data_IF_541932483685
#
_entry.id   IF_541932483685
#
_cell.length_a   1.000
_cell.length_b   1.000
_cell.length_c   1.000
_cell.angle_alpha   90.00
_cell.angle_beta   90.00
_cell.angle_gamma   90.00
#
_symmetry.space_group_name_H-M   'P 1'
#
loop_
_entity.id
_entity.type
_entity.pdbx_description
1 polymer ?
#
# COMPACT_ATOMS: atom_id res chain seq x y z
N UNK A 1 0.36 2.01 -20.82
CA UNK A 1 -0.26 2.52 -19.88
C UNK A 1 -0.56 3.94 -20.71
N UNK A 2 -2.23 3.91 -20.10
CA UNK A 2 -2.61 4.97 -20.47
C UNK A 2 -2.17 6.51 -20.03
N UNK A 3 -2.95 7.61 -20.41
CA UNK A 3 -2.35 9.07 -19.87
C UNK A 3 -2.99 8.92 -18.79
N UNK A 4 -3.67 8.80 -18.51
CA UNK A 4 -4.30 8.51 -16.71
C UNK A 4 -3.38 8.11 -15.57
N UNK A 5 -2.84 7.08 -15.87
CA UNK A 5 -2.29 6.22 -15.57
C UNK A 5 -0.75 7.17 -15.20
N UNK A 6 -0.07 7.60 -16.30
CA UNK A 6 1.21 8.22 -16.27
C UNK A 6 0.66 9.50 -15.60
N UNK A 7 -0.34 10.39 -15.55
CA UNK A 7 -0.76 11.57 -14.70
C UNK A 7 -0.90 11.05 -13.31
N UNK A 8 -1.55 10.12 -12.90
CA UNK A 8 -1.47 9.27 -11.38
C UNK A 8 -0.52 8.95 -10.78
N UNK A 9 0.42 8.21 -11.55
CA UNK A 9 1.93 7.69 -11.18
C UNK A 9 2.56 9.14 -11.03
N UNK A 10 2.55 10.00 -11.61
CA UNK A 10 3.59 11.32 -11.56
C UNK A 10 3.18 12.17 -10.28
N UNK A 11 1.53 11.90 -10.13
CA UNK A 11 0.95 12.74 -8.88
C UNK A 11 1.99 12.26 -7.45
N UNK A 12 1.61 10.45 -7.71
CA UNK A 12 2.05 10.03 -6.61
C UNK A 12 3.42 10.12 -6.55
N UNK A 13 4.23 10.18 -7.33
CA UNK A 13 5.44 10.59 -7.77
C UNK A 13 6.31 12.25 -6.70
N UNK A 14 5.01 12.80 -7.04
CA UNK A 14 5.62 14.37 -6.79
C UNK A 14 4.82 14.36 -5.22
N UNK A 15 4.14 13.67 -4.82
CA UNK A 15 3.67 13.91 -3.64
C UNK A 15 4.88 13.39 -2.69
N UNK A 16 5.32 12.22 -2.95
CA UNK A 16 6.61 11.17 -2.12
C UNK A 16 7.36 12.56 -2.03
N UNK A 17 8.00 12.69 -3.48
CA UNK A 17 9.11 13.41 -3.12
C UNK A 17 9.03 15.37 -2.42
N UNK A 18 7.32 15.52 -2.00
CA UNK A 18 7.16 16.50 -0.88
C UNK A 18 7.34 16.25 0.26
N UNK A 19 6.62 14.94 0.59
CA UNK A 19 6.88 13.91 2.06
C UNK A 19 7.73 14.46 2.21
N UNK A 20 8.90 14.02 0.75
CA UNK A 20 10.64 13.80 1.62
C UNK A 20 11.24 14.74 1.71
N UNK A 21 10.68 16.07 2.06
CA UNK A 21 11.21 17.23 2.18
C UNK A 21 11.02 17.94 3.62
N UNK A 22 9.98 17.71 4.22
CA UNK A 22 9.87 17.50 5.46
C UNK A 22 10.83 17.04 6.21
N UNK A 23 11.39 17.58 7.41
CA UNK A 23 11.99 17.02 8.61
C UNK A 23 11.26 16.24 9.78
N UNK A 24 9.98 16.31 10.00
CA UNK A 24 8.98 15.76 10.51
C UNK A 24 8.25 14.66 10.02
N UNK A 25 8.44 13.67 10.56
CA UNK A 25 7.17 12.84 9.42
C UNK A 25 5.59 12.69 9.44
N UNK A 26 4.94 12.89 7.96
CA UNK A 26 4.03 13.25 8.20
C UNK A 26 2.96 12.59 8.57
N UNK A 27 2.04 13.29 8.65
CA UNK A 27 0.22 12.44 9.53
C UNK A 27 0.41 11.64 8.30
N UNK A 28 0.10 10.39 8.99
CA UNK A 28 -0.63 9.46 7.88
C UNK A 28 -2.15 9.95 7.49
N UNK A 29 -2.60 10.45 8.05
CA UNK A 29 -4.14 10.89 7.75
C UNK A 29 -4.24 11.86 6.97
N UNK A 30 -2.83 13.03 6.65
CA UNK A 30 -2.91 14.09 5.57
C UNK A 30 -2.60 13.40 5.02
N UNK A 31 -1.44 12.64 4.43
CA UNK A 31 -1.12 11.76 3.26
C UNK A 31 -2.05 11.31 2.18
N UNK A 32 -3.06 10.32 3.20
CA UNK A 32 -4.16 9.88 2.27
C UNK A 32 -5.04 11.30 1.95
N UNK A 33 -5.55 12.31 2.67
CA UNK A 33 -6.30 13.38 1.96
C UNK A 33 -5.59 13.86 1.03
N UNK A 34 -4.14 13.99 1.11
CA UNK A 34 -3.83 15.04 -0.61
C UNK A 34 -3.44 13.72 -1.27
N UNK A 35 -2.99 12.79 -0.95
CA UNK A 35 -3.12 11.71 -2.02
C UNK A 35 -4.71 11.51 -2.83
N UNK A 36 -5.65 11.67 -2.04
CA UNK A 36 -6.83 11.76 -3.03
C UNK A 36 -7.20 12.76 -3.49
N UNK A 37 -6.66 14.08 -2.96
CA UNK A 37 -6.69 14.86 -4.13
C UNK A 37 -6.35 14.85 -5.49
N UNK A 38 -5.46 14.34 -5.69
CA UNK A 38 -4.43 14.16 -6.32
C UNK A 38 -4.70 12.35 -7.65
N UNK A 39 -4.88 11.47 -6.91
CA UNK A 39 -5.58 10.10 -7.85
C UNK A 39 -6.56 9.79 -6.46
N UNK A 40 -7.87 9.75 -7.75
CA UNK A 40 -8.71 8.89 -7.39
C UNK A 40 -8.83 7.59 -7.20
N UNK A 41 -8.70 7.09 -5.71
CA UNK A 41 -9.22 5.63 -4.96
C UNK A 41 -10.57 5.67 -4.45
N UNK A 42 -10.86 4.22 -4.12
CA UNK A 42 -11.89 3.77 -3.20
C UNK A 42 -11.79 3.83 -2.53
N UNK A 43 -10.72 3.14 -1.78
CA UNK A 43 -10.26 2.58 -0.42
C UNK A 43 -8.40 3.06 0.04
N UNK A 44 -8.08 3.67 0.67
CA UNK A 44 -6.38 3.60 1.18
C UNK A 44 -6.07 3.80 2.65
N UNK A 45 -4.72 3.02 2.55
CA UNK A 45 -4.33 3.01 4.12
C UNK A 45 -2.88 3.09 3.95
N UNK A 46 -2.85 3.19 5.00
CA UNK A 46 -0.91 3.54 5.42
C UNK A 46 -1.06 2.70 7.03
N UNK A 47 -0.41 1.99 6.78
CA UNK A 47 -0.28 0.94 7.98
C UNK A 47 1.80 1.05 8.58
N UNK A 48 2.09 1.04 9.44
CA UNK A 48 3.13 0.47 9.95
C UNK A 48 3.33 -0.81 10.67
N UNK A 49 5.02 -1.03 10.22
CA UNK A 49 5.55 -2.41 10.28
C UNK A 49 5.75 -2.21 12.16
N UNK A 50 5.14 -3.71 12.39
CA UNK A 50 5.25 -4.47 13.60
C UNK A 50 5.82 -5.45 13.88
N UNK A 51 7.46 -5.12 13.57
CA UNK A 51 8.41 -6.32 13.96
C UNK A 51 8.56 -7.72 14.62
N UNK A 52 7.74 -7.00 15.76
CA UNK A 52 7.34 -8.03 17.04
C UNK A 52 6.47 -9.07 16.72
N UNK A 53 5.13 -8.33 16.10
CA UNK A 53 4.37 -9.38 15.43
C UNK A 53 4.23 -9.97 13.96
N UNK A 54 5.42 -9.66 13.05
CA UNK A 54 5.54 -9.65 11.97
C UNK A 54 3.96 -9.35 10.90
N UNK A 55 3.74 -8.34 11.15
CA UNK A 55 2.50 -7.76 10.31
C UNK A 55 2.36 -6.33 10.72
N UNK A 56 1.31 -5.76 10.02
CA UNK A 56 1.52 -4.14 9.82
C UNK A 56 0.16 -3.96 10.87
N UNK A 57 0.09 -2.53 11.16
CA UNK A 57 -0.61 -2.14 12.17
C UNK A 57 -1.50 -0.89 11.62
N UNK A 58 -2.33 -0.67 11.18
CA UNK A 58 -2.77 0.91 10.34
C UNK A 58 -3.08 1.40 11.42
N UNK A 59 -2.22 3.07 10.33
CA UNK A 59 -1.79 4.18 11.15
C UNK A 59 -3.03 5.28 10.65
N UNK A 60 -3.72 4.76 9.31
CA UNK A 60 -4.50 5.59 8.72
C UNK A 60 -5.15 5.17 7.59
N UNK A 61 -6.43 4.86 7.56
CA UNK A 61 -7.73 4.39 6.62
C UNK A 61 -8.48 5.42 6.43
N UNK A 62 -8.64 5.09 4.70
CA UNK A 62 -9.72 5.95 4.57
C UNK A 62 -10.63 5.04 3.28
N UNK A 63 -12.28 5.07 3.65
CA UNK A 63 -12.56 3.56 2.90
C UNK A 63 -13.02 2.30 3.23
N UNK A 64 -11.56 1.91 3.55
CA UNK A 64 -12.22 0.11 3.75
C UNK A 64 -12.62 0.11 5.22
N UNK A 65 -13.53 -1.11 4.97
CA UNK A 65 -13.87 -1.66 6.52
C UNK A 65 -12.97 -1.95 6.71
N UNK A 66 -12.89 -1.94 8.63
CA UNK A 66 -12.36 -1.99 9.35
C UNK A 66 -11.43 -3.47 9.52
N UNK A 67 -12.41 -4.35 9.26
CA UNK A 67 -11.70 -5.93 9.24
C UNK A 67 -11.28 -6.26 7.94
N UNK A 68 -11.37 -5.17 6.80
CA UNK A 68 -10.89 -5.98 5.78
C UNK A 68 -8.71 -5.31 5.52
N UNK A 69 -9.11 -3.82 6.29
CA UNK A 69 -7.17 -3.39 6.42
C UNK A 69 -6.72 -4.23 7.37
N UNK A 70 -7.43 -4.85 8.32
CA UNK A 70 -6.92 -5.19 9.74
C UNK A 70 -6.49 -7.59 9.18
N UNK A 71 -7.45 -7.32 8.29
CA UNK A 71 -7.25 -9.16 7.45
C UNK A 71 -5.71 -8.57 6.44
N UNK A 72 -5.34 -7.20 5.70
CA UNK A 72 -4.31 -7.25 4.76
C UNK A 72 -3.23 -7.06 5.63
N UNK A 73 -3.30 -6.56 6.91
CA UNK A 73 -2.07 -5.99 7.26
C UNK A 73 -1.66 -7.57 7.85
N UNK A 74 -2.41 -8.83 8.02
CA UNK A 74 -2.31 -9.75 8.88
C UNK A 74 -1.47 -10.47 7.90
N UNK A 75 -2.15 -10.79 6.66
CA UNK A 75 -1.71 -12.08 5.44
C UNK A 75 -1.02 -11.34 4.52
N UNK A 76 -1.17 -9.77 3.88
CA UNK A 76 -0.17 -9.52 3.18
C UNK A 76 1.27 -10.33 3.62
N UNK A 77 2.15 -10.05 4.77
CA UNK A 77 3.51 -9.91 4.93
C UNK A 77 3.69 -11.58 4.99
N UNK A 78 2.79 -12.08 5.03
CA UNK A 78 2.59 -13.64 4.70
C UNK A 78 2.86 -14.49 3.42
N UNK A 79 2.15 -13.31 2.29
CA UNK A 79 2.43 -13.83 1.18
C UNK A 79 3.64 -13.83 0.15
N UNK A 80 3.74 -14.66 -0.59
CA UNK A 80 4.92 -14.63 -1.31
C UNK A 80 5.14 -13.34 -2.12
N UNK A 81 4.16 -12.75 -2.47
CA UNK A 81 4.25 -11.28 -3.19
C UNK A 81 5.33 -10.40 -1.92
N UNK A 82 5.30 -10.33 -0.86
CA UNK A 82 5.78 -9.35 0.08
C UNK A 82 7.31 -9.36 -0.26
N UNK A 83 7.78 -10.45 -0.31
CA UNK A 83 9.17 -10.43 0.24
C UNK A 83 9.62 -10.03 -1.67
N UNK A 84 8.66 -10.50 -2.62
CA UNK A 84 9.32 -9.75 -4.39
C UNK A 84 9.30 -8.05 -3.71
N UNK A 85 8.05 -7.31 -2.99
CA UNK A 85 7.45 -5.94 -2.77
C UNK A 85 9.00 -5.52 -2.07
N UNK A 86 9.63 -6.14 -0.73
CA UNK A 86 10.90 -5.74 -0.02
C UNK A 86 11.91 -5.59 -0.57
N UNK A 87 12.27 -6.92 -1.60
CA UNK A 87 13.35 -6.67 -2.95
C UNK A 87 13.49 -5.84 -3.71
N UNK A 88 12.34 -5.21 -4.48
CA UNK A 88 12.29 -4.64 -5.49
C UNK A 88 12.30 -3.27 -5.19
N UNK A 89 12.21 -3.02 -4.20
CA UNK A 89 11.34 -1.49 -3.36
C UNK A 89 10.53 -0.57 -4.65
N UNK A 90 9.76 -1.62 -5.66
CA UNK A 90 8.81 -0.86 -6.42
C UNK A 90 7.17 -0.76 -6.23
N UNK A 91 6.01 -0.49 -6.29
CA UNK A 91 5.22 -0.33 -6.03
C UNK A 91 4.42 -1.85 -6.65
N UNK A 92 3.70 -2.79 -6.45
CA UNK A 92 2.91 -3.69 -6.74
C UNK A 92 1.80 -3.29 -7.07
N UNK A 93 0.80 -3.38 -8.66
CA UNK A 93 -0.44 -3.17 -8.96
C UNK A 93 -0.98 -4.68 -8.75
N UNK A 94 -1.98 -4.53 -8.36
CA UNK A 94 -2.92 -5.61 -8.59
C UNK A 94 -2.70 -6.75 -9.63
N UNK A 95 -3.77 -5.93 -10.26
CA UNK A 95 -3.70 -6.17 -12.07
C UNK A 95 -2.64 -7.00 -12.83
N UNK A 96 -1.54 -6.76 -12.40
CA UNK A 96 -0.51 -7.46 -12.86
C UNK A 96 0.55 -8.57 -11.92
N UNK A 97 -0.42 -9.28 -10.62
CA UNK A 97 0.04 -9.91 -10.28
C UNK A 97 0.24 -11.40 -11.03
N UNK A 98 0.92 -12.17 -11.25
CA UNK A 98 0.73 -13.28 -11.70
C UNK A 98 -0.60 -14.27 -11.27
N UNK A 99 -1.33 -14.63 -12.73
CA UNK A 99 -2.11 -15.68 -11.93
C UNK A 99 -1.70 -17.00 -10.68
N UNK A 100 -0.32 -17.20 -10.65
CA UNK A 100 0.01 -18.46 -10.47
C UNK A 100 0.62 -17.74 -8.85
N UNK A 101 0.49 -16.54 -8.45
CA UNK A 101 0.49 -15.74 -7.12
C UNK A 101 -0.79 -15.44 -6.98
N UNK A 102 -2.35 -15.40 -7.62
CA UNK A 102 -3.72 -14.91 -7.19
C UNK A 102 -4.08 -16.12 -5.93
N UNK A 103 -3.61 -16.56 -4.97
CA UNK A 103 -4.29 -17.05 -4.37
C UNK A 103 -3.67 -17.03 -2.70
N UNK A 104 -4.01 -17.26 -1.36
CA UNK A 104 -4.04 -17.55 0.11
C UNK A 104 -4.63 -16.68 0.50
N UNK A 105 -4.81 -16.20 1.63
CA UNK A 105 -5.35 -15.71 2.88
C UNK A 105 -5.46 -14.00 2.28
N UNK A 106 -4.66 -13.68 2.16
CA UNK A 106 -4.89 -12.46 1.52
C UNK A 106 -5.87 -12.08 -0.39
N UNK A 107 -5.91 -12.98 -0.77
CA UNK A 107 -6.46 -13.40 -2.28
C UNK A 107 -7.96 -13.51 -1.88
N UNK A 108 -7.70 -14.60 -0.88
CA UNK A 108 -9.27 -15.32 -0.88
C UNK A 108 -10.05 -14.72 0.10
N UNK A 109 -9.55 -13.87 1.29
CA UNK A 109 -10.28 -13.71 2.14
C UNK A 109 -10.72 -12.04 1.92
N UNK A 110 -9.56 -11.46 0.78
CA UNK A 110 -9.71 -9.97 1.14
C UNK A 110 -10.23 -9.36 -0.32
N UNK A 111 -8.98 -9.88 -1.47
CA UNK A 111 -9.25 -9.68 -2.79
C UNK A 111 -10.32 -9.77 -3.65
N UNK A 112 -10.44 -11.57 -3.29
CA UNK A 112 -11.70 -11.83 -4.36
C UNK A 112 -12.82 -11.74 -3.52
N UNK A 113 -13.29 -11.73 -2.16
CA UNK A 113 -14.37 -11.53 -1.78
C UNK A 113 -15.05 -9.53 -1.94
N UNK A 114 -13.80 -9.17 -1.78
CA UNK A 114 -14.06 -7.32 -1.95
C UNK A 114 -14.30 -7.24 -3.64
N UNK A 115 -14.38 -7.84 -4.51
CA UNK A 115 -13.97 -7.76 -6.06
C UNK A 115 -12.94 -6.65 -6.29
N UNK A 116 -11.87 -6.32 -5.71
CA UNK A 116 -10.78 -5.56 -6.07
C UNK A 116 -10.50 -6.24 -7.48
N UNK A 117 -10.39 -5.17 -8.38
CA UNK A 117 -10.24 -5.68 -9.53
C UNK A 117 -8.67 -4.93 -9.78
N UNK A 118 -8.38 -4.16 -9.19
CA UNK A 118 -7.56 -2.63 -9.05
C UNK A 118 -6.76 -2.64 -7.67
N UNK A 119 -5.67 -1.61 -7.75
CA UNK A 119 -4.75 -1.31 -6.38
C UNK A 119 -3.44 -1.38 -6.36
N UNK A 120 -2.94 -0.54 -5.78
CA UNK A 120 -1.52 -0.25 -5.77
C UNK A 120 -0.78 -0.67 -4.07
N UNK A 121 0.02 -1.72 -3.91
CA UNK A 121 0.87 -1.54 -2.68
C UNK A 121 2.09 -1.43 -2.55
N UNK A 122 2.64 -0.76 -1.65
CA UNK A 122 3.90 0.24 -1.50
C UNK A 122 4.47 -0.24 -0.62
N UNK A 123 5.58 -1.17 -0.34
CA UNK A 123 6.55 -0.94 0.76
C UNK A 123 7.29 0.50 1.14
N UNK A 124 7.08 0.93 2.34
CA UNK A 124 7.41 2.10 3.16
C UNK A 124 8.80 1.54 3.51
N UNK A 125 10.09 2.97 3.10
CA UNK A 125 11.08 2.62 4.24
C UNK A 125 11.79 4.12 4.64
N UNK A 126 12.35 3.77 5.77
CA UNK A 126 13.31 4.83 6.16
C UNK A 126 14.20 5.20 5.79
N UNK A 127 15.10 6.30 5.64
CA UNK A 127 16.03 6.51 5.42
C UNK A 127 16.97 6.36 5.13
N UNK A 128 17.30 5.19 6.24
CA UNK A 128 18.57 4.44 6.48
C UNK A 128 18.08 2.76 5.46
N UNK A 129 17.30 3.01 4.85
CA UNK A 129 16.67 1.68 4.29
C UNK A 129 15.58 0.62 5.03
N UNK A 130 15.64 0.85 6.45
CA UNK A 130 14.80 -0.31 6.99
C UNK A 130 13.39 0.01 6.44
N UNK A 131 12.76 -1.09 6.63
CA UNK A 131 11.54 -1.28 6.40
C UNK A 131 10.61 -0.47 7.32
N UNK A 132 9.30 0.05 7.17
CA UNK A 132 8.60 0.66 8.12
C UNK A 132 7.20 0.56 8.36
N UNK A 133 7.04 -0.03 7.07
CA UNK A 133 5.34 0.07 6.50
C UNK A 133 4.68 -0.35 5.16
N UNK A 134 3.59 0.05 5.12
CA UNK A 134 2.68 -0.17 3.57
C UNK A 134 2.19 0.99 3.61
N UNK A 135 1.78 1.70 2.18
CA UNK A 135 0.74 2.02 1.64
C UNK A 135 0.14 0.97 1.16
N UNK A 136 -1.50 0.89 0.72
CA UNK A 136 -2.39 0.58 0.38
C UNK A 136 -3.21 1.09 -0.20
#
# INVERSE_FOLDING_TARGET
MSRADTERLAAALALSARLARDDSPPDPARVLFELSACVPFAHGAISRWDAARGCHRTASSLGYPRPIVDAINRFLPRHPLFDDMLGRRLPQQLCTVPPRLRHGPVFDEVIVPQQYTDGLSQCLFAPDGRYVGMLN
#
